data_IF_113837731617
#
_entry.id   IF_113837731617
#
_cell.length_a   1.000
_cell.length_b   1.000
_cell.length_c   1.000
_cell.angle_alpha   90.00
_cell.angle_beta   90.00
_cell.angle_gamma   90.00
#
_symmetry.space_group_name_H-M   'P 1'
#
loop_
_entity.id
_entity.type
_entity.pdbx_description
1 polymer ?
#
# COMPACT_ATOMS: atom_id res chain seq x y z
N UNK A 1 -11.90 -14.98 -2.62
CA UNK A 1 -10.78 -15.83 -1.79
C UNK A 1 -9.91 -15.02 -1.47
N UNK A 2 -9.03 -14.76 -0.72
CA UNK A 2 -8.00 -14.31 0.13
C UNK A 2 -6.94 -14.04 -0.58
N UNK A 3 -6.36 -13.08 -1.33
CA UNK A 3 -5.37 -13.05 -1.78
C UNK A 3 -4.47 -12.95 -1.08
N UNK A 4 -3.28 -14.18 -1.45
CA UNK A 4 -2.04 -14.47 -0.37
C UNK A 4 -0.71 -13.48 -0.91
N UNK A 5 0.19 -12.98 0.14
CA UNK A 5 1.34 -11.96 -0.11
C UNK A 5 1.74 -12.45 -1.43
N UNK A 6 1.88 -13.75 -2.19
CA UNK A 6 2.78 -14.40 -3.36
C UNK A 6 1.77 -13.65 -4.74
N UNK A 7 0.30 -13.27 -4.49
CA UNK A 7 -0.17 -12.84 -5.43
C UNK A 7 0.09 -11.67 -6.24
N UNK A 8 0.45 -10.50 -4.96
CA UNK A 8 0.69 -9.48 -5.25
C UNK A 8 1.82 -8.52 -5.84
N UNK A 9 2.93 -9.36 -5.56
CA UNK A 9 4.46 -9.70 -6.24
C UNK A 9 4.19 -10.08 -7.17
N UNK A 10 3.60 -11.44 -7.74
CA UNK A 10 3.51 -12.01 -8.73
C UNK A 10 2.56 -10.85 -9.61
N UNK A 11 1.47 -9.96 -9.10
CA UNK A 11 0.74 -9.24 -10.01
C UNK A 11 1.52 -8.39 -10.79
N UNK A 12 2.70 -7.71 -9.96
CA UNK A 12 3.46 -6.56 -10.76
C UNK A 12 4.60 -7.27 -11.62
N UNK A 13 4.88 -8.51 -10.76
CA UNK A 13 5.68 -9.02 -12.00
C UNK A 13 5.28 -9.71 -13.36
N UNK A 14 4.40 -9.99 -13.56
CA UNK A 14 3.78 -10.48 -15.01
C UNK A 14 3.16 -8.67 -15.71
N UNK A 15 2.95 -8.08 -14.82
CA UNK A 15 2.99 -6.83 -16.04
C UNK A 15 4.20 -6.00 -16.16
N UNK A 16 5.17 -6.54 -15.24
CA UNK A 16 6.66 -6.17 -15.81
C UNK A 16 7.12 -6.90 -16.90
N UNK A 17 6.82 -8.40 -16.96
CA UNK A 17 7.63 -9.45 -18.16
C UNK A 17 6.13 -8.50 -19.43
N UNK A 18 4.74 -8.42 -19.66
CA UNK A 18 4.31 -8.21 -20.60
C UNK A 18 5.03 -7.00 -21.12
N UNK A 19 5.43 -5.87 -20.19
CA UNK A 19 5.97 -4.43 -20.59
C UNK A 19 7.12 -5.38 -21.52
N UNK A 20 7.95 -6.53 -21.15
CA UNK A 20 9.40 -6.35 -21.73
C UNK A 20 9.36 -7.62 -22.59
N UNK A 21 8.02 -8.11 -22.48
CA UNK A 21 7.75 -8.89 -24.19
C UNK A 21 7.56 -8.04 -25.60
N UNK A 22 6.91 -6.41 -25.22
CA UNK A 22 6.76 -5.21 -26.04
C UNK A 22 7.69 -5.12 -27.13
N UNK A 23 8.09 -5.85 -27.96
CA UNK A 23 9.26 -5.42 -28.57
C UNK A 23 9.06 -4.90 -30.22
N UNK A 24 7.34 -4.90 -30.46
CA UNK A 24 7.37 -4.35 -32.04
C UNK A 24 7.51 -3.01 -31.63
N UNK A 25 7.75 -1.97 -33.04
CA UNK A 25 7.62 -0.83 -32.75
C UNK A 25 6.29 -0.03 -32.89
N UNK A 26 5.15 -1.02 -33.37
CA UNK A 26 3.51 -0.65 -33.07
C UNK A 26 3.64 -0.64 -31.61
N UNK A 27 3.74 -1.16 -30.88
CA UNK A 27 3.65 -1.14 -29.74
C UNK A 27 4.10 -0.19 -28.70
N UNK A 28 4.58 1.02 -29.02
CA UNK A 28 5.64 1.70 -28.09
C UNK A 28 4.84 2.82 -27.17
N UNK A 29 3.20 2.83 -27.91
CA UNK A 29 2.13 3.90 -26.62
C UNK A 29 1.87 2.72 -26.00
N UNK A 30 1.70 1.55 -26.36
CA UNK A 30 1.48 0.30 -24.98
C UNK A 30 2.16 0.10 -23.78
N UNK A 31 3.74 -0.24 -24.32
CA UNK A 31 4.52 -0.09 -23.64
C UNK A 31 4.82 1.34 -22.76
N UNK A 32 4.83 2.51 -23.09
CA UNK A 32 4.63 3.88 -22.88
C UNK A 32 3.38 3.75 -21.41
N UNK A 33 3.04 3.57 -22.03
CA UNK A 33 1.20 3.35 -21.13
C UNK A 33 1.47 2.55 -20.08
N UNK A 34 2.04 1.21 -19.99
CA UNK A 34 2.34 0.38 -18.96
C UNK A 34 3.59 0.48 -18.10
N UNK A 35 4.58 0.95 -18.58
CA UNK A 35 5.66 2.05 -17.88
C UNK A 35 4.91 2.53 -17.05
N UNK A 36 4.12 3.80 -17.43
CA UNK A 36 3.91 4.86 -16.48
C UNK A 36 2.62 4.27 -15.36
N UNK A 37 2.06 3.20 -15.64
CA UNK A 37 1.63 2.64 -14.41
C UNK A 37 2.05 1.57 -13.67
N UNK A 38 3.11 0.83 -13.70
CA UNK A 38 4.27 0.55 -13.45
C UNK A 38 4.50 1.39 -12.16
N UNK A 39 5.37 2.63 -12.62
CA UNK A 39 5.99 3.73 -12.59
C UNK A 39 5.33 4.84 -11.12
N UNK A 40 3.63 4.65 -11.66
CA UNK A 40 3.21 5.22 -10.24
C UNK A 40 2.31 4.09 -9.32
N UNK A 41 2.64 2.69 -9.54
CA UNK A 41 2.43 1.96 -9.00
C UNK A 41 3.07 1.75 -7.80
N UNK A 42 4.65 1.49 -8.00
CA UNK A 42 5.53 1.89 -7.63
C UNK A 42 6.05 3.10 -6.13
N UNK A 43 5.89 3.87 -7.18
CA UNK A 43 5.55 5.09 -6.21
C UNK A 43 4.50 5.36 -4.86
N UNK A 44 3.44 4.83 -5.37
CA UNK A 44 2.25 4.33 -4.52
C UNK A 44 2.78 3.70 -3.28
N UNK A 45 3.66 2.58 -3.47
CA UNK A 45 3.81 1.67 -2.95
C UNK A 45 5.28 2.25 -1.68
N UNK A 46 5.78 2.96 -2.73
CA UNK A 46 6.70 3.32 -1.62
C UNK A 46 6.57 4.72 -0.47
N UNK A 47 5.51 5.59 -0.89
CA UNK A 47 4.84 6.25 -0.11
C UNK A 47 3.78 5.51 0.93
N UNK A 48 3.29 4.66 0.68
CA UNK A 48 2.20 4.00 1.73
C UNK A 48 3.46 3.55 2.87
N UNK A 49 4.72 2.68 2.00
CA UNK A 49 6.00 2.61 3.19
C UNK A 49 6.73 3.35 4.30
N UNK A 50 6.65 4.76 3.39
CA UNK A 50 7.15 5.65 4.28
C UNK A 50 6.34 6.56 5.49
N UNK A 51 4.60 5.96 4.59
CA UNK A 51 4.02 6.46 5.90
C UNK A 51 3.70 5.75 7.25
N UNK A 52 4.19 4.77 6.96
CA UNK A 52 3.98 3.53 7.99
C UNK A 52 5.39 3.65 8.30
N UNK A 53 6.46 3.89 7.98
CA UNK A 53 7.92 3.89 8.76
C UNK A 53 7.96 5.39 9.69
N UNK A 54 7.42 6.13 9.42
CA UNK A 54 7.39 7.92 10.06
C UNK A 54 6.53 7.42 10.82
N UNK A 55 5.08 7.13 11.07
CA UNK A 55 4.23 6.92 11.85
C UNK A 55 5.10 5.48 13.09
N UNK A 56 5.98 4.83 12.81
CA UNK A 56 6.47 3.80 13.41
C UNK A 56 6.97 4.76 14.68
N UNK A 57 8.21 5.18 13.88
CA UNK A 57 9.37 6.43 14.14
C UNK A 57 8.95 7.10 15.50
N UNK A 58 7.64 8.25 14.75
CA UNK A 58 7.15 9.24 15.34
C UNK A 58 6.48 8.83 16.39
N UNK A 59 5.58 7.90 16.63
CA UNK A 59 4.83 7.24 17.76
C UNK A 59 5.15 6.06 18.45
N UNK A 60 5.81 5.08 17.61
CA UNK A 60 5.46 3.83 18.20
C UNK A 60 7.35 3.55 19.20
N UNK A 61 8.18 4.49 18.50
CA UNK A 61 9.81 4.32 18.74
C UNK A 61 10.21 5.75 19.63
N UNK A 62 8.77 6.48 20.04
CA UNK A 62 8.78 7.70 20.95
C UNK A 62 8.62 7.15 22.54
N UNK A 63 9.68 7.00 23.25
CA UNK A 63 9.73 6.29 24.20
C UNK A 63 9.72 7.80 25.71
N UNK A 64 9.07 9.24 25.01
CA UNK A 64 8.42 9.81 25.90
C UNK A 64 7.35 9.71 26.01
N UNK A 65 6.45 9.40 25.29
CA UNK A 65 5.08 8.57 24.58
C UNK A 65 4.04 7.50 25.73
N UNK A 66 3.40 7.91 26.54
CA UNK A 66 2.80 6.77 27.39
C UNK A 66 2.07 5.69 26.33
N UNK A 67 1.75 4.35 27.06
CA UNK A 67 1.24 3.16 26.09
C UNK A 67 -0.09 3.72 25.49
N UNK A 68 -0.79 4.18 26.47
CA UNK A 68 -2.17 4.57 26.03
C UNK A 68 -2.25 5.71 25.61
N UNK A 69 -1.14 6.75 24.88
CA UNK A 69 -1.07 8.28 24.08
C UNK A 69 -0.44 7.24 23.39
N UNK A 70 0.29 6.56 22.60
CA UNK A 70 0.55 5.21 21.53
C UNK A 70 -1.02 4.78 20.85
N UNK A 71 -1.41 4.30 21.53
CA UNK A 71 -2.80 3.54 21.19
C UNK A 71 -3.43 4.69 21.19
N UNK A 72 -3.97 5.50 21.46
CA UNK A 72 -4.95 6.75 20.80
C UNK A 72 -4.35 7.47 19.24
N UNK A 73 -3.49 7.61 19.59
CA UNK A 73 -2.73 8.02 18.10
C UNK A 73 -2.41 6.91 16.95
N UNK A 74 -1.93 5.34 17.04
CA UNK A 74 -2.41 4.39 16.44
C UNK A 74 -3.97 4.03 15.71
N UNK A 75 -5.22 4.33 16.74
CA UNK A 75 -6.05 4.47 16.39
C UNK A 75 -6.66 5.59 15.47
N UNK A 76 -6.30 6.44 15.57
CA UNK A 76 -6.34 7.94 14.71
C UNK A 76 -5.78 7.89 13.37
N UNK A 77 -4.75 6.91 13.35
CA UNK A 77 -3.80 6.61 11.94
C UNK A 77 -4.94 5.89 11.01
N UNK A 78 -5.13 4.58 12.06
CA UNK A 78 -6.06 3.65 11.10
C UNK A 78 -7.46 4.30 11.01
N UNK A 79 -8.45 5.04 11.64
CA UNK A 79 -9.68 5.84 11.25
C UNK A 79 -9.39 6.75 9.52
N UNK A 80 -7.76 7.73 9.57
CA UNK A 80 -7.24 8.17 8.59
C UNK A 80 -7.28 7.45 7.44
N UNK A 81 -6.46 6.53 7.23
CA UNK A 81 -6.38 5.25 6.87
C UNK A 81 -7.70 4.78 5.79
N UNK A 82 -8.62 4.38 6.72
CA UNK A 82 -9.77 3.59 6.32
C UNK A 82 -10.77 4.71 5.27
N UNK A 83 -10.26 6.09 6.33
CA UNK A 83 -11.79 7.23 5.40
C UNK A 83 -11.18 8.09 4.09
N UNK A 84 -9.63 7.47 3.83
CA UNK A 84 -9.19 7.81 2.33
C UNK A 84 -9.45 6.80 1.39
N UNK A 85 -10.35 5.86 1.65
CA UNK A 85 -10.54 4.56 1.11
C UNK A 85 -11.18 5.60 -0.39
N UNK A 86 -10.18 5.86 -1.42
CA UNK A 86 -10.68 6.16 -2.93
C UNK A 86 -9.36 5.94 -3.50
N UNK A 87 -8.52 4.86 -3.69
CA UNK A 87 -7.92 4.67 -4.62
C UNK A 87 -6.10 4.72 -4.72
N UNK A 88 -6.51 5.83 -3.53
CA UNK A 88 -5.27 6.59 -2.90
C UNK A 88 -5.15 6.45 -1.04
N UNK A 89 -4.64 4.89 -0.96
CA UNK A 89 -4.40 4.76 0.31
C UNK A 89 -3.46 3.11 1.12
N UNK A 90 -3.07 3.06 1.89
CA UNK A 90 -2.26 1.90 1.76
C UNK A 90 -2.35 0.75 2.17
N UNK A 91 -3.83 0.40 1.90
CA UNK A 91 -4.91 -0.59 2.63
C UNK A 91 -6.01 -0.96 1.75
N UNK A 92 -6.20 -0.97 0.88
CA UNK A 92 -6.83 -1.46 -0.61
C UNK A 92 -7.68 -3.13 0.14
N UNK A 93 -6.37 -3.77 0.76
CA UNK A 93 -6.65 -5.67 0.92
C UNK A 93 -6.48 -5.45 2.34
N UNK A 94 -6.88 -4.77 3.40
CA UNK A 94 -7.02 -5.07 4.61
C UNK A 94 -7.78 -4.38 5.84
N UNK A 95 -8.43 -3.90 5.16
CA UNK A 95 -9.54 -3.26 6.20
C UNK A 95 -10.98 -4.13 6.29
N UNK A 96 -10.86 -5.32 5.80
CA UNK A 96 -11.91 -6.60 6.45
C UNK A 96 -11.64 -7.25 7.66
N UNK A 97 -9.74 -7.08 8.21
CA UNK A 97 -10.02 -7.64 9.47
C UNK A 97 -10.12 -6.74 10.99
N UNK A 98 -9.78 -5.57 10.64
CA UNK A 98 -9.78 -5.13 12.16
C UNK A 98 -11.01 -4.36 12.57
N UNK A 99 -12.46 -4.78 11.84
CA UNK A 99 -13.46 -4.15 12.40
C UNK A 99 -13.85 -5.49 13.50
N UNK A 100 -13.23 -6.60 13.40
CA UNK A 100 -13.53 -7.83 14.50
C UNK A 100 -12.96 -7.58 15.43
N UNK A 101 -11.75 -7.10 15.89
CA UNK A 101 -11.50 -6.89 17.17
C UNK A 101 -11.81 -5.70 18.14
N UNK A 102 -12.65 -4.97 17.79
CA UNK A 102 -13.08 -3.74 18.67
C UNK A 102 -14.80 -4.30 19.07
N UNK A 103 -14.80 -5.74 18.92
CA UNK A 103 -15.86 -6.17 19.39
C UNK A 103 -15.86 -7.67 20.46
N UNK A 104 -14.47 -7.90 21.05
CA UNK A 104 -14.47 -8.49 22.42
C UNK A 104 -13.42 -7.59 23.25
#
# INVERSE_FOLDING_TARGET
MPIKKQDATRALELLEEYHRQLNSPADIQLRSAIERVIKIFKSKLFNALLEIQEFYEATLLDDSKSTEQKTLETMKVAERWSNSQGLAGPGGLAAASLARLAQL
#
